data_IF_608189958639
#
_entry.id   IF_608189958639
#
_cell.length_a   1.000
_cell.length_b   1.000
_cell.length_c   1.000
_cell.angle_alpha   90.00
_cell.angle_beta   90.00
_cell.angle_gamma   90.00
#
_symmetry.space_group_name_H-M   'P 1'
#
loop_
_entity.id
_entity.type
_entity.pdbx_description
1 polymer ?
#
# COMPACT_ATOMS: atom_id res chain seq x y z
N UNK A 1 -52.29 -77.59 33.86
CA UNK A 1 -53.70 -77.98 32.88
C UNK A 1 -53.44 -78.09 31.10
N UNK A 2 -54.06 -78.99 30.76
CA UNK A 2 -53.58 -79.57 29.37
C UNK A 2 -53.87 -78.20 28.11
N UNK A 3 -52.63 -78.62 27.11
CA UNK A 3 -52.98 -78.50 25.74
C UNK A 3 -52.76 -77.41 24.85
N UNK A 4 -51.79 -77.09 24.28
CA UNK A 4 -51.35 -76.90 23.05
C UNK A 4 -52.63 -76.19 21.73
N UNK A 5 -52.43 -75.18 20.97
CA UNK A 5 -53.11 -75.51 19.69
C UNK A 5 -52.50 -74.22 19.13
N UNK A 6 -51.99 -74.65 17.22
CA UNK A 6 -50.78 -73.90 17.02
C UNK A 6 -52.03 -72.95 15.63
N UNK A 7 -51.69 -71.96 15.23
CA UNK A 7 -51.91 -71.37 14.09
C UNK A 7 -50.95 -70.86 13.34
N UNK A 8 -50.81 -71.02 12.18
CA UNK A 8 -50.04 -71.38 10.64
C UNK A 8 -50.42 -69.74 10.06
N UNK A 9 -49.57 -68.54 10.39
CA UNK A 9 -49.27 -67.41 9.59
C UNK A 9 -49.34 -67.67 8.45
N UNK A 10 -50.15 -67.24 7.24
CA UNK A 10 -49.86 -67.58 5.52
C UNK A 10 -49.88 -65.96 5.07
N UNK A 11 -48.64 -65.39 4.64
CA UNK A 11 -48.35 -64.46 3.65
C UNK A 11 -48.85 -64.40 2.31
N UNK A 12 -49.32 -63.28 2.33
CA UNK A 12 -49.66 -62.55 1.21
C UNK A 12 -49.08 -61.18 0.47
N UNK A 13 -48.69 -61.54 -0.47
CA UNK A 13 -48.09 -60.17 -1.31
C UNK A 13 -49.03 -59.62 -1.97
N UNK A 14 -49.06 -58.29 -1.87
CA UNK A 14 -49.87 -57.90 -2.43
C UNK A 14 -49.54 -56.36 -3.66
N UNK A 15 -49.17 -56.82 -4.83
CA UNK A 15 -48.12 -56.06 -5.79
C UNK A 15 -49.66 -54.81 -6.14
N UNK A 16 -49.10 -53.59 -5.83
CA UNK A 16 -49.99 -52.54 -5.89
C UNK A 16 -48.90 -51.83 -6.97
N UNK A 17 -49.88 -51.65 -8.42
CA UNK A 17 -49.48 -51.10 -9.89
C UNK A 17 -49.80 -49.63 -9.51
N UNK A 18 -48.63 -48.82 -9.51
CA UNK A 18 -49.59 -47.26 -9.35
C UNK A 18 -49.44 -46.83 -11.02
N UNK A 19 -50.58 -46.59 -10.87
CA UNK A 19 -50.54 -45.73 -12.43
C UNK A 19 -50.66 -44.25 -11.78
N UNK A 20 -49.13 -43.94 -12.25
CA UNK A 20 -48.51 -42.26 -12.07
C UNK A 20 -49.42 -41.87 -13.16
N UNK A 21 -49.93 -40.79 -13.42
CA UNK A 21 -50.53 -39.45 -14.74
C UNK A 21 -49.20 -38.80 -15.04
N UNK A 22 -49.02 -39.09 -16.21
CA UNK A 22 -48.40 -38.16 -16.87
C UNK A 22 -48.65 -36.86 -16.79
N UNK A 23 -47.97 -36.50 -15.95
CA UNK A 23 -47.47 -34.79 -15.91
C UNK A 23 -47.34 -34.12 -17.00
N UNK A 24 -47.76 -33.67 -18.08
CA UNK A 24 -46.92 -32.91 -19.38
C UNK A 24 -46.52 -31.77 -18.36
N UNK A 25 -45.09 -31.29 -18.19
CA UNK A 25 -44.51 -30.21 -18.05
C UNK A 25 -44.65 -29.56 -19.19
N UNK A 26 -45.40 -28.59 -18.83
CA UNK A 26 -44.97 -27.22 -20.11
C UNK A 26 -43.88 -26.80 -19.41
N UNK A 27 -42.93 -26.54 -19.96
CA UNK A 27 -41.70 -25.90 -19.73
C UNK A 27 -42.07 -24.30 -20.50
N UNK A 28 -42.31 -23.83 -19.20
CA UNK A 28 -42.31 -22.43 -19.17
C UNK A 28 -40.94 -21.97 -19.74
N UNK A 29 -41.35 -21.81 -20.74
CA UNK A 29 -39.73 -20.81 -22.09
C UNK A 29 -39.66 -19.62 -21.76
N UNK A 30 -38.87 -19.89 -20.34
CA UNK A 30 -38.58 -18.15 -20.05
C UNK A 30 -37.39 -18.13 -21.08
N UNK A 31 -38.21 -16.98 -21.75
CA UNK A 31 -37.63 -16.25 -23.29
C UNK A 31 -36.16 -15.89 -22.51
N UNK A 32 -34.91 -16.61 -22.41
CA UNK A 32 -33.60 -15.89 -21.70
C UNK A 32 -33.79 -14.13 -22.90
N UNK A 33 -34.10 -13.57 -21.71
CA UNK A 33 -33.44 -11.79 -22.90
C UNK A 33 -32.45 -10.82 -22.17
N UNK A 34 -32.14 -11.30 -21.05
CA UNK A 34 -30.78 -10.99 -20.69
C UNK A 34 -29.52 -11.50 -20.19
N UNK A 35 -28.45 -11.28 -20.04
CA UNK A 35 -27.39 -11.92 -19.25
C UNK A 35 -27.83 -11.82 -17.93
N UNK A 36 -28.40 -10.20 -17.65
CA UNK A 36 -28.41 -10.06 -16.41
C UNK A 36 -29.36 -10.85 -15.26
N UNK A 37 -30.77 -11.07 -16.16
CA UNK A 37 -31.30 -11.98 -15.37
C UNK A 37 -31.09 -13.55 -15.17
N UNK A 38 -29.96 -13.82 -15.77
CA UNK A 38 -29.27 -15.30 -15.76
C UNK A 38 -28.17 -15.44 -14.68
N UNK A 39 -27.57 -14.09 -13.99
CA UNK A 39 -26.96 -14.33 -12.99
C UNK A 39 -26.87 -14.84 -11.48
N UNK A 40 -26.64 -16.04 -11.00
CA UNK A 40 -26.98 -17.00 -10.59
C UNK A 40 -27.16 -16.48 -8.63
N UNK A 41 -28.04 -16.26 -7.92
CA UNK A 41 -28.29 -16.15 -7.20
C UNK A 41 -27.06 -15.77 -5.33
N UNK A 42 -26.07 -16.63 -5.90
CA UNK A 42 -25.04 -16.41 -5.39
C UNK A 42 -23.71 -15.96 -5.61
N UNK A 43 -23.82 -15.14 -6.87
CA UNK A 43 -23.00 -14.34 -7.13
C UNK A 43 -22.98 -13.27 -7.45
N UNK A 44 -22.20 -12.37 -7.10
CA UNK A 44 -22.10 -10.74 -6.57
C UNK A 44 -21.80 -9.85 -8.44
N UNK A 45 -21.96 -10.88 -9.45
CA UNK A 45 -21.91 -10.00 -10.20
C UNK A 45 -23.06 -8.99 -10.98
N UNK A 46 -22.72 -8.00 -11.58
CA UNK A 46 -23.58 -6.87 -12.23
C UNK A 46 -23.50 -6.25 -13.29
N UNK A 47 -24.07 -5.98 -13.95
CA UNK A 47 -24.35 -5.16 -15.57
C UNK A 47 -24.68 -3.77 -15.56
N UNK A 48 -23.55 -3.17 -15.92
CA UNK A 48 -23.57 -1.64 -16.06
C UNK A 48 -22.89 -1.40 -17.15
N UNK A 49 -23.60 -1.01 -18.11
CA UNK A 49 -23.07 0.01 -19.01
C UNK A 49 -22.59 -0.86 -20.53
N UNK A 50 -23.10 -2.13 -20.56
CA UNK A 50 -22.39 -3.07 -21.59
C UNK A 50 -21.61 -3.94 -20.79
N UNK A 51 -21.13 -3.81 -19.72
CA UNK A 51 -19.77 -4.26 -18.83
C UNK A 51 -20.78 -5.86 -17.73
N UNK A 52 -20.41 -6.49 -17.82
CA UNK A 52 -20.10 -7.11 -16.61
C UNK A 52 -19.05 -6.97 -15.44
N UNK A 53 -19.75 -7.05 -14.25
CA UNK A 53 -18.82 -6.19 -13.29
C UNK A 53 -18.32 -7.83 -12.01
N UNK A 54 -17.85 -7.29 -11.20
CA UNK A 54 -17.65 -8.25 -9.43
C UNK A 54 -17.53 -9.88 -9.90
N UNK A 55 -16.22 -9.58 -11.21
CA UNK A 55 -15.70 -10.93 -11.66
C UNK A 55 -13.96 -10.80 -10.87
N UNK A 56 -14.30 -12.47 -10.61
CA UNK A 56 -12.44 -12.33 -9.78
C UNK A 56 -11.38 -12.50 -10.45
N UNK A 57 -10.40 -12.23 -10.33
CA UNK A 57 -9.27 -12.95 -11.23
C UNK A 57 -8.69 -14.47 -10.40
N UNK A 58 -8.34 -15.44 -11.67
CA UNK A 58 -7.81 -16.79 -11.41
C UNK A 58 -9.13 -17.46 -12.02
N UNK A 59 -10.11 -17.01 -12.04
CA UNK A 59 -11.11 -18.01 -12.80
C UNK A 59 -11.10 -18.54 -14.22
N UNK A 60 -11.29 -19.56 -14.46
CA UNK A 60 -11.39 -20.27 -15.33
C UNK A 60 -12.45 -20.32 -16.24
N UNK A 61 -12.43 -20.24 -17.94
CA UNK A 61 -13.99 -20.61 -18.46
C UNK A 61 -15.40 -21.50 -17.94
N UNK A 62 -14.88 -22.36 -17.28
CA UNK A 62 -15.57 -23.63 -17.13
C UNK A 62 -16.04 -23.09 -15.74
N UNK A 63 -15.65 -22.30 -15.19
CA UNK A 63 -15.89 -21.99 -13.34
C UNK A 63 -16.73 -20.90 -13.47
N UNK A 64 -16.13 -20.01 -14.45
CA UNK A 64 -17.47 -18.77 -15.05
C UNK A 64 -18.71 -19.24 -15.31
N UNK A 65 -18.52 -20.16 -16.23
CA UNK A 65 -19.79 -20.43 -16.64
C UNK A 65 -20.92 -20.82 -15.75
N UNK A 66 -20.66 -21.31 -14.62
CA UNK A 66 -21.51 -22.00 -13.67
C UNK A 66 -21.82 -20.47 -12.99
N UNK A 67 -21.41 -19.09 -13.17
CA UNK A 67 -22.05 -18.03 -12.26
C UNK A 67 -23.57 -17.92 -13.01
N UNK A 68 -23.86 -18.72 -14.46
CA UNK A 68 -25.30 -18.30 -14.83
C UNK A 68 -26.51 -18.99 -15.09
N UNK A 69 -27.69 -19.23 -14.83
CA UNK A 69 -28.50 -20.38 -14.96
C UNK A 69 -29.16 -20.81 -16.56
N UNK A 70 -28.04 -20.82 -17.06
CA UNK A 70 -27.86 -20.83 -18.88
C UNK A 70 -27.13 -21.66 -19.33
N UNK A 71 -27.72 -22.84 -20.39
CA UNK A 71 -26.59 -23.25 -21.19
C UNK A 71 -25.90 -22.37 -22.35
N UNK A 72 -27.16 -21.06 -22.99
CA UNK A 72 -27.07 -20.38 -23.95
C UNK A 72 -25.47 -19.43 -23.83
N UNK A 73 -24.79 -19.60 -22.78
CA UNK A 73 -23.91 -17.95 -23.01
C UNK A 73 -22.85 -18.48 -23.43
N UNK A 74 -21.81 -18.05 -23.90
CA UNK A 74 -20.35 -18.19 -23.93
C UNK A 74 -19.56 -17.43 -23.96
N UNK A 75 -18.10 -17.75 -24.01
CA UNK A 75 -17.48 -16.84 -23.47
C UNK A 75 -16.10 -16.73 -24.34
N UNK A 76 -15.81 -15.63 -25.10
CA UNK A 76 -14.45 -15.91 -25.61
C UNK A 76 -13.21 -14.78 -24.96
N UNK A 77 -12.24 -15.59 -24.71
CA UNK A 77 -11.64 -14.92 -24.04
C UNK A 77 -9.72 -15.07 -24.35
N UNK A 78 -8.71 -14.30 -23.79
CA UNK A 78 -7.66 -14.67 -24.49
C UNK A 78 -6.31 -15.11 -23.70
N UNK A 79 -7.11 -15.52 -22.73
CA UNK A 79 -5.77 -16.64 -22.07
C UNK A 79 -6.40 -17.38 -21.28
N UNK A 80 -5.90 -18.41 -20.26
CA UNK A 80 -6.66 -19.23 -19.57
C UNK A 80 -7.44 -19.21 -19.29
N UNK A 81 -7.62 -17.59 -18.06
CA UNK A 81 -8.88 -17.50 -17.22
C UNK A 81 -9.40 -15.95 -18.09
N UNK A 82 -10.90 -16.02 -17.10
CA UNK A 82 -11.60 -15.19 -17.67
C UNK A 82 -11.15 -13.72 -17.72
N UNK A 83 -10.60 -13.04 -18.32
CA UNK A 83 -10.14 -11.77 -18.10
C UNK A 83 -10.45 -10.32 -18.61
N UNK A 84 -10.10 -9.21 -18.39
CA UNK A 84 -10.65 -8.16 -18.70
C UNK A 84 -10.92 -7.84 -20.53
N UNK A 85 -11.93 -7.86 -20.74
CA UNK A 85 -12.03 -7.48 -22.19
C UNK A 85 -12.42 -9.30 -22.88
N UNK A 86 -12.85 -9.94 -21.63
CA UNK A 86 -13.51 -10.87 -22.31
C UNK A 86 -14.68 -10.92 -22.54
N UNK A 87 -15.16 -11.47 -23.91
CA UNK A 87 -16.45 -11.06 -24.26
C UNK A 87 -17.44 -12.06 -23.86
N UNK A 88 -18.71 -11.80 -23.02
CA UNK A 88 -19.79 -12.88 -23.01
C UNK A 88 -20.93 -12.55 -24.07
N UNK A 89 -21.72 -13.29 -24.31
CA UNK A 89 -22.70 -13.52 -25.53
C UNK A 89 -23.83 -14.57 -24.83
N UNK A 90 -25.21 -14.07 -24.78
CA UNK A 90 -26.25 -14.92 -24.95
C UNK A 90 -26.68 -14.91 -25.93
N UNK A 91 -27.00 -16.78 -26.46
CA UNK A 91 -27.38 -16.79 -28.22
C UNK A 91 -28.38 -17.51 -27.98
N UNK A 92 -29.20 -17.13 -29.10
CA UNK A 92 -30.64 -18.12 -29.27
C UNK A 92 -30.35 -18.60 -30.66
N UNK A 93 -29.98 -19.97 -30.43
CA UNK A 93 -29.63 -20.79 -31.85
C UNK A 93 -28.85 -20.45 -32.15
N UNK A 94 -28.70 -19.36 -33.61
CA UNK A 94 -27.44 -18.79 -34.27
C UNK A 94 -27.50 -17.40 -34.14
N UNK A 95 -28.54 -16.47 -33.17
CA UNK A 95 -28.12 -14.61 -33.05
C UNK A 95 -27.98 -14.90 -31.63
N UNK A 96 -27.00 -13.63 -31.46
CA UNK A 96 -26.81 -12.99 -30.47
C UNK A 96 -27.70 -12.13 -30.20
N UNK A 97 -28.17 -12.41 -28.58
CA UNK A 97 -29.22 -11.46 -27.84
C UNK A 97 -28.56 -10.69 -27.45
N UNK A 98 -27.29 -10.69 -27.04
CA UNK A 98 -26.35 -9.75 -26.34
C UNK A 98 -25.08 -9.68 -25.92
N UNK A 99 -24.42 -8.72 -25.80
CA UNK A 99 -23.21 -8.95 -25.85
C UNK A 99 -22.44 -7.49 -24.92
N UNK A 100 -21.84 -8.53 -23.86
CA UNK A 100 -21.00 -7.94 -22.76
C UNK A 100 -19.66 -8.18 -22.75
N UNK A 101 -19.03 -6.95 -21.87
CA UNK A 101 -17.34 -7.34 -21.85
C UNK A 101 -17.26 -7.41 -20.60
N UNK A 102 -16.53 -8.85 -20.33
CA UNK A 102 -15.81 -8.47 -18.81
C UNK A 102 -15.06 -7.60 -18.35
N UNK A 103 -15.09 -7.16 -16.92
CA UNK A 103 -14.16 -6.59 -16.44
C UNK A 103 -14.16 -7.08 -15.10
N UNK A 104 -12.28 -7.32 -14.89
CA UNK A 104 -11.88 -7.73 -13.58
C UNK A 104 -10.87 -6.81 -12.68
N UNK A 105 -11.70 -6.47 -11.70
CA UNK A 105 -10.94 -5.80 -11.24
C UNK A 105 -9.51 -5.77 -10.74
N UNK A 106 -8.73 -4.95 -10.94
CA UNK A 106 -7.10 -4.68 -10.59
C UNK A 106 -6.34 -5.34 -12.52
N UNK A 107 -7.37 -6.57 -13.41
CA UNK A 107 -6.65 -6.84 -14.58
C UNK A 107 -6.90 -5.56 -15.74
N UNK A 108 -5.67 -5.19 -15.97
CA UNK A 108 -5.22 -4.00 -16.95
C UNK A 108 -5.00 -4.34 -17.78
N UNK A 109 -4.33 -6.14 -18.15
CA UNK A 109 -4.02 -6.70 -19.50
C UNK A 109 -4.70 -7.71 -20.10
N UNK A 110 -6.00 -8.43 -18.93
CA UNK A 110 -7.32 -9.05 -19.65
C UNK A 110 -6.40 -10.67 -19.69
N UNK A 111 -5.63 -10.54 -19.09
CA UNK A 111 -5.02 -12.36 -18.85
C UNK A 111 -5.81 -12.80 -17.32
N UNK A 112 -6.62 -12.31 -16.64
CA UNK A 112 -7.23 -12.74 -16.11
C UNK A 112 -6.67 -13.32 -14.38
N UNK A 113 -5.11 -13.03 -14.37
CA UNK A 113 -4.59 -12.58 -13.28
C UNK A 113 -4.08 -10.94 -12.72
N UNK A 114 -4.05 -11.07 -10.99
CA UNK A 114 -3.41 -9.96 -10.98
C UNK A 114 -1.97 -9.87 -10.52
N UNK A 115 -0.79 -9.19 -11.49
CA UNK A 115 0.64 -9.64 -10.94
C UNK A 115 0.58 -7.72 -11.29
N UNK A 116 2.30 -7.60 -11.31
CA UNK A 116 3.27 -6.95 -11.30
C UNK A 116 2.91 -5.76 -12.54
N UNK A 117 2.15 -6.61 -13.99
CA UNK A 117 2.33 -5.84 -15.11
C UNK A 117 1.22 -4.80 -14.62
N UNK A 118 -0.07 -5.16 -13.85
CA UNK A 118 -1.37 -4.58 -13.85
C UNK A 118 -0.82 -3.04 -13.32
N UNK A 119 -0.72 -3.43 -11.90
CA UNK A 119 -0.04 -1.87 -10.98
C UNK A 119 1.12 -1.58 -11.53
N UNK A 120 1.87 -1.57 -12.32
CA UNK A 120 2.47 -0.71 -13.69
C UNK A 120 1.97 -0.10 -14.37
N UNK A 121 0.80 -0.53 -15.18
CA UNK A 121 0.01 -0.10 -16.24
C UNK A 121 -1.04 0.90 -15.86
N UNK A 122 -0.97 0.89 -14.53
CA UNK A 122 -2.10 1.46 -13.77
C UNK A 122 -0.93 2.93 -13.41
N UNK A 123 -0.18 2.70 -12.62
CA UNK A 123 0.78 3.97 -12.26
C UNK A 123 1.17 4.08 -13.59
N UNK A 124 1.80 4.10 -14.88
CA UNK A 124 2.22 4.62 -16.14
C UNK A 124 1.33 5.09 -16.27
N UNK A 125 -0.18 4.98 -16.59
CA UNK A 125 -1.41 5.56 -17.02
C UNK A 125 -1.65 6.74 -16.12
N UNK A 126 -1.92 6.42 -14.81
CA UNK A 126 -1.41 7.85 -14.04
C UNK A 126 -0.38 8.54 -14.13
N UNK A 127 0.83 8.77 -14.48
CA UNK A 127 2.17 9.24 -14.74
C UNK A 127 1.79 9.67 -16.30
N UNK A 128 0.69 9.46 -16.90
CA UNK A 128 0.67 9.76 -18.53
C UNK A 128 1.91 8.94 -19.60
N UNK A 129 2.49 8.38 -19.07
CA UNK A 129 3.30 7.62 -19.53
C UNK A 129 2.58 6.17 -20.39
N UNK A 130 1.34 6.04 -20.34
CA UNK A 130 0.61 4.81 -20.70
C UNK A 130 -0.73 5.41 -21.07
N UNK A 131 -1.74 4.67 -21.56
CA UNK A 131 -3.16 5.06 -21.91
C UNK A 131 -4.06 3.91 -21.61
N UNK A 132 -4.18 3.71 -20.62
CA UNK A 132 -5.29 3.12 -20.42
C UNK A 132 -7.17 3.50 -20.91
N UNK A 133 -8.11 2.38 -21.79
CA UNK A 133 -9.18 2.91 -22.21
C UNK A 133 -10.04 2.07 -22.33
N UNK A 134 -11.37 2.25 -21.83
CA UNK A 134 -12.60 1.12 -22.20
C UNK A 134 -12.58 0.21 -20.53
N UNK A 135 -12.66 -0.95 -21.46
CA UNK A 135 -13.02 -1.99 -20.09
C UNK A 135 -11.64 -2.15 -19.01
N UNK A 136 -10.22 -1.73 -19.80
CA UNK A 136 -8.95 -2.00 -19.02
C UNK A 136 -8.56 -0.75 -18.27
N UNK A 137 -9.31 1.02 -18.34
CA UNK A 137 -9.10 1.88 -17.78
C UNK A 137 -9.95 1.63 -16.66
N UNK A 138 -11.34 1.25 -16.52
CA UNK A 138 -12.22 0.48 -15.82
C UNK A 138 -12.16 -0.48 -14.77
N UNK A 139 -11.41 -1.78 -15.35
CA UNK A 139 -10.38 -2.51 -14.64
C UNK A 139 -9.35 -1.75 -13.35
N UNK A 140 -9.04 -0.88 -14.15
CA UNK A 140 -7.83 0.13 -12.84
C UNK A 140 -8.57 0.86 -11.80
N UNK A 141 -9.76 1.03 -12.29
CA UNK A 141 -10.18 2.37 -11.37
C UNK A 141 -10.69 1.73 -9.55
N UNK A 142 -9.78 0.68 -9.34
CA UNK A 142 -9.91 -0.08 -7.93
C UNK A 142 -10.86 0.80 -6.78
N UNK A 143 -9.90 1.86 -6.65
CA UNK A 143 -10.69 2.53 -5.54
C UNK A 143 -11.77 3.38 -5.57
N UNK A 144 -12.80 3.41 -6.54
CA UNK A 144 -13.73 3.77 -6.59
C UNK A 144 -13.66 4.99 -7.46
N UNK A 145 -14.02 5.75 -8.71
CA UNK A 145 -13.81 6.79 -9.55
C UNK A 145 -14.31 6.50 -10.91
N UNK A 146 -14.04 7.70 -11.84
CA UNK A 146 -14.09 7.58 -13.69
C UNK A 146 -12.66 7.86 -13.81
N UNK A 147 -11.40 8.05 -12.85
CA UNK A 147 -10.49 8.13 -13.56
C UNK A 147 -9.57 7.43 -12.41
N UNK A 148 -8.29 7.40 -13.20
CA UNK A 148 -6.95 6.74 -11.74
C UNK A 148 -6.29 7.81 -11.09
N UNK A 149 -6.08 6.75 -9.88
CA UNK A 149 -5.12 8.07 -8.85
C UNK A 149 -3.97 7.14 -8.42
N UNK A 150 -3.51 7.50 -7.62
CA UNK A 150 -2.23 7.03 -7.04
C UNK A 150 -2.51 6.19 -5.82
N UNK A 151 -3.93 5.85 -5.71
CA UNK A 151 -4.70 5.30 -4.87
C UNK A 151 -5.03 3.70 -5.77
N UNK A 152 -5.42 3.56 -6.75
CA UNK A 152 -5.62 2.41 -7.46
C UNK A 152 -4.65 1.57 -7.52
N UNK A 153 -3.15 2.40 -7.82
CA UNK A 153 -2.49 1.23 -8.52
C UNK A 153 -1.58 0.70 -7.29
N UNK A 154 -1.88 1.36 -6.01
CA UNK A 154 -1.45 1.04 -4.86
C UNK A 154 -1.99 -0.39 -4.28
N UNK A 155 -3.62 -0.17 -4.39
CA UNK A 155 -4.54 -1.37 -4.01
C UNK A 155 -3.91 -2.44 -4.77
N UNK A 156 -4.06 -2.46 -5.90
CA UNK A 156 -3.50 -3.40 -7.11
C UNK A 156 -2.15 -4.35 -6.65
N UNK A 157 -0.85 -3.10 -6.01
CA UNK A 157 0.07 -3.50 -5.89
C UNK A 157 -0.36 -4.38 -4.83
N UNK A 158 -0.93 -3.74 -3.33
CA UNK A 158 -1.38 -4.26 -2.21
C UNK A 158 -2.12 -6.01 -2.37
N UNK A 159 -2.81 -5.70 -3.26
CA UNK A 159 -3.09 -7.13 -3.95
C UNK A 159 -2.27 -8.33 -3.96
N UNK A 160 -1.37 -7.76 -4.93
CA UNK A 160 -0.26 -8.83 -5.46
C UNK A 160 0.82 -9.29 -4.34
N UNK A 161 0.63 -8.33 -3.38
CA UNK A 161 2.03 -8.50 -2.68
C UNK A 161 1.14 -9.16 -1.12
N UNK A 162 -0.42 -9.42 -0.97
CA UNK A 162 -0.98 -10.17 -0.37
C UNK A 162 -1.18 -9.40 0.94
N UNK A 163 -1.32 -8.09 0.64
CA UNK A 163 -1.45 -7.09 2.09
C UNK A 163 -2.84 -6.39 2.16
N UNK A 164 -3.16 -6.69 0.96
CA UNK A 164 -4.95 -6.56 0.79
C UNK A 164 -5.64 -7.42 -0.30
N UNK A 165 -6.99 -7.64 0.15
CA UNK A 165 -7.57 -8.31 -1.14
C UNK A 165 -8.78 -7.10 -1.63
N UNK A 166 -8.28 -7.63 -3.15
CA UNK A 166 -9.67 -6.70 -4.00
C UNK A 166 -10.74 -7.18 -3.65
N UNK A 167 -10.92 -8.91 -3.34
CA UNK A 167 -11.91 -9.19 -3.40
C UNK A 167 -12.55 -10.01 -2.45
N UNK A 168 -12.25 -9.02 -1.19
CA UNK A 168 -13.18 -9.10 0.15
C UNK A 168 -12.77 -10.43 0.97
N UNK A 169 -11.56 -11.19 1.19
CA UNK A 169 -11.57 -12.02 1.65
C UNK A 169 -10.20 -11.51 2.54
N UNK A 170 -10.91 -11.28 4.03
CA UNK A 170 -9.89 -11.44 5.37
C UNK A 170 -9.53 -9.58 5.86
N UNK A 171 -10.73 -8.78 4.57
CA UNK A 171 -10.03 -7.23 4.64
C UNK A 171 -10.05 -6.71 6.30
N UNK A 172 -9.00 -6.37 7.05
CA UNK A 172 -8.63 -5.73 7.79
C UNK A 172 -9.22 -4.26 7.65
N UNK A 173 -10.54 -3.87 7.92
CA UNK A 173 -11.12 -2.66 7.60
C UNK A 173 -10.60 -1.13 8.01
N UNK A 174 -9.71 -0.44 7.67
CA UNK A 174 -9.15 0.64 8.35
C UNK A 174 -9.22 1.95 8.02
N UNK A 175 -10.82 2.03 7.44
CA UNK A 175 -11.50 2.85 6.78
C UNK A 175 -12.04 4.03 8.33
N UNK A 176 -11.56 5.38 8.62
CA UNK A 176 -11.71 6.12 9.00
C UNK A 176 -10.77 6.22 10.53
N UNK A 177 -9.71 4.54 10.31
CA UNK A 177 -8.66 4.74 11.27
C UNK A 177 -7.69 6.34 10.92
N UNK A 178 -7.53 7.10 12.17
CA UNK A 178 -6.85 8.18 11.85
C UNK A 178 -5.19 8.08 12.38
N UNK A 179 -4.33 8.83 11.83
CA UNK A 179 -2.89 8.40 12.41
C UNK A 179 -1.81 9.70 11.78
N UNK A 180 -1.58 9.54 13.20
CA UNK A 180 -1.04 11.10 13.07
C UNK A 180 0.85 10.94 12.86
N UNK A 181 0.90 11.69 11.38
CA UNK A 181 2.28 11.88 11.28
C UNK A 181 2.98 12.84 11.25
N UNK A 182 4.23 12.15 12.31
CA UNK A 182 5.47 13.33 11.73
C UNK A 182 6.54 13.00 10.40
N UNK A 183 6.82 13.76 9.01
CA UNK A 183 7.68 13.57 8.25
C UNK A 183 9.01 13.47 9.23
N UNK A 184 9.81 13.32 7.69
CA UNK A 184 11.48 13.16 7.86
C UNK A 184 12.03 14.38 7.58
N UNK A 185 10.94 14.88 6.52
CA UNK A 185 11.29 16.45 5.57
C UNK A 185 10.10 16.60 4.39
N UNK A 186 9.61 17.65 4.11
CA UNK A 186 8.99 18.19 2.91
C UNK A 186 9.09 17.63 1.79
N UNK A 187 9.91 16.29 1.63
CA UNK A 187 10.16 16.13 -0.16
C UNK A 187 8.86 15.11 0.05
N UNK A 188 8.34 14.70 -1.37
CA UNK A 188 7.21 13.94 -2.21
C UNK A 188 7.20 12.43 -1.41
N UNK A 189 8.61 12.04 -1.43
CA UNK A 189 8.58 10.78 -0.92
C UNK A 189 8.45 10.56 0.68
N UNK A 190 8.59 11.48 1.64
CA UNK A 190 7.75 11.75 2.42
C UNK A 190 6.64 11.88 3.12
N UNK A 191 6.08 12.67 1.99
CA UNK A 191 4.84 13.43 2.28
C UNK A 191 3.87 12.87 1.13
N UNK A 192 3.68 13.02 0.04
CA UNK A 192 2.57 12.76 -1.20
C UNK A 192 2.76 10.65 -1.14
N UNK A 193 3.89 10.53 -0.77
CA UNK A 193 4.14 8.64 -1.09
C UNK A 193 3.96 8.27 0.35
N UNK A 194 3.89 8.61 1.15
CA UNK A 194 2.91 8.04 2.77
C UNK A 194 1.46 8.23 2.30
N UNK A 195 0.86 9.63 2.12
CA UNK A 195 -0.83 10.13 1.68
C UNK A 195 -1.22 8.93 1.35
N UNK A 196 -0.36 8.84 -0.07
CA UNK A 196 -1.19 7.86 -1.04
C UNK A 196 -0.98 6.58 -0.46
N UNK A 197 -0.19 5.96 0.70
CA UNK A 197 -0.25 4.23 0.77
C UNK A 197 -1.05 4.51 1.69
N UNK A 198 -1.68 5.78 3.27
CA UNK A 198 -2.26 5.49 3.83
C UNK A 198 -3.76 5.49 3.37
N UNK A 199 -3.95 6.28 2.68
CA UNK A 199 -5.24 6.49 1.71
C UNK A 199 -5.40 4.81 0.95
N UNK A 200 -4.89 4.42 0.65
CA UNK A 200 -4.90 3.15 0.15
C UNK A 200 -5.36 1.98 0.34
N UNK A 201 -4.73 2.43 1.91
CA UNK A 201 -5.22 1.39 3.35
C UNK A 201 -5.93 1.79 4.08
N UNK A 202 -7.21 2.78 3.52
CA UNK A 202 -8.41 3.37 3.98
C UNK A 202 -7.78 3.93 5.30
N UNK A 203 -7.15 4.39 5.31
CA UNK A 203 -6.26 5.33 6.70
C UNK A 203 -6.68 7.14 6.56
N UNK A 204 -6.98 7.82 7.45
CA UNK A 204 -7.14 9.34 7.20
C UNK A 204 -5.42 9.53 7.78
N UNK A 205 -4.64 10.36 7.08
CA UNK A 205 -3.31 10.47 7.65
C UNK A 205 -3.28 12.14 8.04
N UNK A 206 -3.22 11.99 9.65
CA UNK A 206 -2.83 13.82 10.23
C UNK A 206 -1.80 14.40 9.54
N UNK A 207 -1.71 15.08 9.35
CA UNK A 207 -0.27 15.94 9.47
C UNK A 207 0.20 17.24 9.66
N UNK A 208 0.72 17.69 9.81
CA UNK A 208 1.25 19.14 10.96
C UNK A 208 1.42 20.39 9.38
N UNK A 209 1.65 21.26 9.49
CA UNK A 209 1.69 22.39 8.56
C UNK A 209 3.51 21.94 8.22
N UNK A 210 3.55 22.14 6.63
CA UNK A 210 4.52 21.91 6.32
C UNK A 210 5.53 23.10 6.51
N UNK A 211 5.50 23.76 7.01
CA UNK A 211 6.50 25.10 7.74
C UNK A 211 6.76 24.31 9.16
N UNK A 212 6.92 23.62 9.84
CA UNK A 212 6.95 22.86 10.85
C UNK A 212 7.63 21.55 10.80
N UNK A 213 7.71 21.35 9.35
CA UNK A 213 8.62 19.90 8.87
C UNK A 213 9.81 20.19 7.96
N UNK A 214 9.38 21.47 7.23
CA UNK A 214 10.16 22.01 6.07
C UNK A 214 11.88 21.95 6.32
N UNK A 215 12.70 21.30 5.08
CA UNK A 215 13.73 21.50 5.33
C UNK A 215 14.32 22.77 3.73
N UNK A 216 14.74 23.53 4.40
CA UNK A 216 15.24 24.67 3.27
C UNK A 216 16.84 24.64 3.20
N UNK A 217 16.86 24.62 1.66
CA UNK A 217 18.17 24.76 0.95
C UNK A 217 18.80 26.40 1.50
N UNK A 218 19.58 26.57 1.13
CA UNK A 218 20.37 28.02 1.07
C UNK A 218 20.34 28.76 0.08
N UNK A 219 19.91 29.83 0.20
CA UNK A 219 18.89 30.49 -0.97
C UNK A 219 17.28 30.39 -1.12
N UNK A 220 16.62 29.25 -0.46
CA UNK A 220 15.09 29.23 -0.68
C UNK A 220 14.55 29.62 0.94
N UNK A 221 15.12 30.58 1.35
CA UNK A 221 14.44 31.47 2.86
C UNK A 221 14.58 30.80 4.29
N UNK A 222 13.72 30.83 4.65
CA UNK A 222 13.61 30.10 6.56
C UNK A 222 12.05 29.48 6.56
N UNK A 223 11.99 28.87 7.45
CA UNK A 223 10.74 28.50 7.75
C UNK A 223 10.06 29.77 9.07
N UNK A 224 8.61 29.87 9.59
CA UNK A 224 8.63 31.29 10.13
C UNK A 224 9.10 31.41 11.61
N UNK A 225 9.81 30.48 12.08
CA UNK A 225 10.51 30.08 13.32
C UNK A 225 12.20 31.15 12.88
N UNK A 226 12.47 30.74 11.89
CA UNK A 226 13.70 31.68 11.01
C UNK A 226 14.23 30.12 11.17
N UNK A 227 14.16 29.12 10.96
CA UNK A 227 14.99 28.08 10.80
C UNK A 227 14.82 27.59 9.46
N UNK A 228 15.81 26.73 9.01
CA UNK A 228 15.86 26.17 7.74
C UNK A 228 16.23 24.79 7.94
N UNK A 229 15.42 23.81 9.19
CA UNK A 229 14.99 22.92 9.89
C UNK A 229 14.04 23.22 10.34
N UNK A 230 13.22 21.69 10.65
CA UNK A 230 11.52 21.67 11.34
C UNK A 230 11.78 22.16 12.50
N UNK A 231 10.90 22.69 12.87
CA UNK A 231 10.34 23.25 14.48
C UNK A 231 10.44 22.48 15.28
N UNK A 232 10.98 21.37 16.26
CA UNK A 232 10.70 20.56 17.16
C UNK A 232 9.62 21.31 17.71
N UNK A 233 9.97 22.04 18.62
CA UNK A 233 8.38 22.84 19.37
C UNK A 233 7.22 22.99 19.03
N UNK A 234 7.32 23.23 17.63
CA UNK A 234 5.86 23.62 17.18
C UNK A 234 5.33 22.22 16.44
N UNK A 235 6.12 21.41 16.45
CA UNK A 235 5.80 19.41 16.12
C UNK A 235 5.52 18.94 17.30
N UNK A 236 5.86 19.30 18.61
CA UNK A 236 6.06 18.96 19.56
C UNK A 236 3.79 19.07 20.11
N UNK A 237 3.72 20.71 20.19
CA UNK A 237 2.68 21.62 20.15
C UNK A 237 1.63 20.81 19.04
N UNK A 238 1.88 20.38 17.57
CA UNK A 238 1.00 20.10 17.00
C UNK A 238 0.50 18.80 17.38
N UNK A 239 1.17 17.86 17.98
CA UNK A 239 1.17 16.08 18.20
C UNK A 239 0.20 16.52 19.71
N UNK A 240 0.32 17.35 20.42
CA UNK A 240 -0.83 17.52 21.47
C UNK A 240 -1.98 17.85 20.94
N UNK A 241 -1.78 18.59 20.03
CA UNK A 241 -3.58 19.15 19.84
C UNK A 241 -4.25 18.32 19.27
N UNK A 242 -3.63 17.25 18.16
CA UNK A 242 -3.94 16.11 17.36
C UNK A 242 -4.16 14.52 18.60
N UNK A 243 -4.21 14.48 19.91
CA UNK A 243 -3.40 13.21 20.63
C UNK A 243 -4.72 12.41 20.65
N UNK A 244 -5.99 13.16 21.10
CA UNK A 244 -7.58 13.35 21.37
C UNK A 244 -7.73 12.55 19.97
N UNK A 245 -7.40 12.77 18.99
CA UNK A 245 -8.03 12.89 17.24
C UNK A 245 -7.82 11.54 16.67
N UNK A 246 -6.50 10.95 16.93
CA UNK A 246 -6.23 9.81 16.23
C UNK A 246 -6.33 8.67 16.90
N UNK A 247 -5.81 7.41 16.73
CA UNK A 247 -5.63 6.52 16.80
C UNK A 247 -4.34 5.72 16.90
N UNK A 248 -3.20 6.27 16.19
CA UNK A 248 -2.01 5.76 15.91
C UNK A 248 -1.02 6.91 15.56
N UNK A 249 0.36 6.93 16.10
CA UNK A 249 1.09 8.02 15.58
C UNK A 249 1.99 7.28 15.15
N UNK A 250 2.92 7.77 13.74
CA UNK A 250 4.14 7.45 13.00
C UNK A 250 4.96 8.75 12.97
N UNK A 251 5.58 8.52 14.01
CA UNK A 251 6.93 9.96 14.13
C UNK A 251 8.17 9.81 13.71
N UNK A 252 9.13 10.55 12.89
CA UNK A 252 10.04 10.50 12.42
C UNK A 252 11.19 10.98 13.61
N UNK A 253 12.06 10.40 14.69
CA UNK A 253 13.20 10.88 15.41
C UNK A 253 13.87 11.87 14.56
N UNK A 254 14.15 11.65 13.66
CA UNK A 254 15.48 12.54 13.11
C UNK A 254 14.67 13.88 12.76
N UNK A 255 13.26 14.49 13.34
CA UNK A 255 12.34 15.59 12.85
C UNK A 255 12.28 15.77 14.31
N UNK A 256 11.63 14.99 15.02
CA UNK A 256 11.86 15.55 16.68
C UNK A 256 13.20 15.52 17.34
N UNK A 257 14.59 14.77 17.19
CA UNK A 257 16.00 15.01 17.78
C UNK A 257 16.35 16.42 16.76
N UNK A 258 16.33 16.21 15.48
CA UNK A 258 17.38 17.16 14.57
C UNK A 258 16.38 18.16 13.82
N UNK A 259 15.07 18.21 13.76
CA UNK A 259 14.42 19.02 12.61
C UNK A 259 14.78 18.48 11.75
N UNK A 260 14.91 17.34 11.07
CA UNK A 260 15.19 16.78 10.35
C UNK A 260 16.65 16.38 9.80
N UNK A 261 16.60 15.24 8.68
CA UNK A 261 17.61 14.48 7.97
C UNK A 261 19.24 15.84 7.51
N UNK A 262 18.94 16.36 7.05
CA UNK A 262 19.62 17.71 6.82
C UNK A 262 20.53 17.95 7.78
N UNK A 263 19.55 18.43 9.06
CA UNK A 263 20.46 19.05 9.95
C UNK A 263 20.64 18.21 10.80
N UNK A 264 20.54 16.96 10.72
CA UNK A 264 21.06 16.17 11.48
C UNK A 264 22.69 15.56 11.05
N UNK A 265 23.34 16.01 9.89
CA UNK A 265 24.43 16.21 9.37
C UNK A 265 25.53 17.46 10.22
N UNK A 266 24.78 18.65 11.04
CA UNK A 266 25.54 19.25 10.75
C UNK A 266 25.21 20.07 12.67
N UNK A 267 24.35 19.31 13.36
CA UNK A 267 24.13 19.50 15.08
C UNK A 267 25.61 18.70 15.77
N UNK A 268 26.24 19.99 16.51
CA UNK A 268 27.59 19.52 17.28
C UNK A 268 27.25 20.42 18.46
N UNK A 269 25.79 20.42 19.27
CA UNK A 269 25.58 20.51 20.57
C UNK A 269 25.57 19.73 21.37
N UNK A 270 26.55 20.23 22.42
CA UNK A 270 26.88 19.28 23.68
C UNK A 270 25.48 19.64 25.15
N UNK A 271 25.10 20.43 25.11
CA UNK A 271 23.61 20.57 25.57
C UNK A 271 22.81 19.95 25.02
N UNK A 272 22.28 18.84 25.64
CA UNK A 272 21.11 17.83 24.87
C UNK A 272 19.52 18.04 25.88
N UNK A 273 19.64 18.91 26.44
CA UNK A 273 18.61 19.23 27.21
C UNK A 273 17.26 19.27 26.65
N UNK A 274 17.09 19.85 25.88
CA UNK A 274 15.82 19.85 24.70
C UNK A 274 15.89 18.87 24.15
N UNK A 275 16.36 17.75 23.56
CA UNK A 275 16.65 16.11 23.18
C UNK A 275 15.81 15.32 24.31
N UNK A 276 16.40 16.18 25.68
CA UNK A 276 15.92 15.20 26.85
C UNK A 276 14.36 15.60 26.67
N UNK A 277 14.10 16.74 26.88
CA UNK A 277 12.53 16.91 27.24
C UNK A 277 11.93 16.45 26.11
N UNK A 278 12.27 16.24 24.89
CA UNK A 278 11.32 15.93 23.91
C UNK A 278 11.42 14.40 23.80
N UNK A 279 12.60 13.52 24.40
CA UNK A 279 12.89 12.08 24.32
C UNK A 279 11.56 11.95 25.70
N UNK A 280 11.75 12.69 26.75
CA UNK A 280 10.63 12.17 28.22
C UNK A 280 8.91 12.74 27.51
N UNK A 281 8.55 13.38 26.80
CA UNK A 281 7.41 13.53 26.28
C UNK A 281 6.99 12.73 25.32
N UNK A 282 8.00 12.75 24.38
CA UNK A 282 7.67 11.15 23.64
C UNK A 282 7.33 9.78 23.83
N UNK A 283 7.97 9.15 24.97
CA UNK A 283 7.95 8.43 26.34
C UNK A 283 6.50 8.23 26.62
N UNK A 284 5.98 9.50 27.11
CA UNK A 284 4.42 9.99 27.97
C UNK A 284 3.52 9.46 26.91
N UNK A 285 3.78 10.55 25.74
CA UNK A 285 3.00 9.81 24.83
C UNK A 285 2.64 8.35 24.40
N UNK A 286 4.09 7.89 24.01
CA UNK A 286 3.56 6.42 23.94
C UNK A 286 3.30 5.68 25.06
N UNK A 287 3.13 5.82 26.05
CA UNK A 287 2.60 4.99 27.32
C UNK A 287 0.91 4.89 27.20
N UNK A 288 0.37 6.28 26.62
CA UNK A 288 -0.86 6.63 26.46
C UNK A 288 -1.77 6.32 25.12
N UNK A 289 -0.39 6.27 23.77
CA UNK A 289 -0.90 5.84 22.48
C UNK A 289 0.09 4.66 22.07
N UNK A 290 -0.87 4.27 21.11
CA UNK A 290 0.30 3.17 20.37
C UNK A 290 0.70 4.26 19.11
N UNK A 291 2.43 4.23 19.25
CA UNK A 291 3.39 4.90 18.54
C UNK A 291 4.64 4.33 17.80
N UNK A 292 4.74 4.39 16.62
CA UNK A 292 5.54 3.68 16.15
C UNK A 292 6.58 5.10 15.44
N UNK A 293 7.90 5.00 16.16
CA UNK A 293 9.05 5.60 15.84
C UNK A 293 9.69 4.97 15.05
N UNK A 294 10.24 5.81 13.91
CA UNK A 294 11.25 5.38 12.90
C UNK A 294 12.36 6.76 12.51
N UNK A 295 13.64 6.20 12.36
CA UNK A 295 14.62 7.03 12.30
C UNK A 295 15.54 6.59 11.24
N UNK A 296 16.68 7.13 10.97
CA UNK A 296 17.54 6.97 9.68
C UNK A 296 18.87 6.59 10.51
N UNK A 297 20.06 5.56 9.80
CA UNK A 297 20.91 5.34 10.08
C UNK A 297 22.03 6.63 9.73
N UNK A 298 21.86 7.93 10.54
CA UNK A 298 23.47 8.74 10.20
C UNK A 298 24.42 8.42 9.49
N UNK A 299 24.89 9.30 8.83
CA UNK A 299 25.93 9.40 8.22
C UNK A 299 26.68 10.43 8.39
N UNK A 300 28.16 10.78 8.03
CA UNK A 300 28.84 11.70 7.95
C UNK A 300 28.59 12.22 6.67
N UNK A 301 28.18 12.83 6.07
CA UNK A 301 27.81 13.50 4.91
C UNK A 301 27.12 14.81 5.37
N UNK A 302 27.74 15.60 4.04
CA UNK A 302 27.30 16.91 3.66
C UNK A 302 26.51 16.95 2.99
N UNK A 303 25.72 18.15 2.75
CA UNK A 303 24.31 18.45 2.06
C UNK A 303 25.21 19.38 1.32
N UNK A 304 24.53 19.39 -0.22
CA UNK A 304 24.84 20.44 -1.28
C UNK A 304 24.06 21.38 -0.55
N UNK A 305 24.48 23.13 -1.06
CA UNK A 305 23.29 23.74 -0.58
C UNK A 305 22.77 24.28 0.77
N UNK A 306 23.75 23.78 2.00
CA UNK A 306 23.43 23.90 3.51
C UNK A 306 24.19 24.22 4.53
N UNK A 307 24.40 24.98 5.01
CA UNK A 307 25.05 25.98 5.58
C UNK A 307 26.34 26.44 5.00
N UNK A 308 26.72 26.52 3.27
CA UNK A 308 27.53 27.09 2.78
C UNK A 308 28.15 25.88 2.27
N UNK A 309 27.82 24.67 2.33
CA UNK A 309 28.47 24.09 1.40
C UNK A 309 27.94 23.73 0.02
N UNK A 310 29.31 23.92 -0.87
CA UNK A 310 28.81 23.77 -2.68
C UNK A 310 29.36 22.92 -3.13
N UNK A 311 28.99 22.90 -4.33
CA UNK A 311 29.64 21.19 -5.02
C UNK A 311 31.14 20.83 -4.63
N UNK A 312 31.95 21.61 -4.83
CA UNK A 312 33.44 21.25 -4.68
C UNK A 312 33.71 20.98 -3.26
N UNK A 313 33.52 21.13 -1.70
CA UNK A 313 33.37 20.83 -0.34
C UNK A 313 32.63 19.99 0.06
N UNK A 314 31.32 19.73 -0.89
CA UNK A 314 30.80 18.48 -0.76
C UNK A 314 31.13 17.56 -1.34
N UNK A 315 31.62 17.34 -2.58
CA UNK A 315 32.84 16.71 -2.97
C UNK A 315 33.83 16.25 -2.30
N UNK A 316 34.60 17.18 -1.82
CA UNK A 316 36.23 16.53 -1.23
C UNK A 316 35.31 16.10 0.29
N UNK A 317 34.33 16.56 0.87
CA UNK A 317 33.62 16.16 2.66
C UNK A 317 33.21 14.41 1.96
N UNK A 318 32.84 14.50 1.03
CA UNK A 318 32.14 12.80 0.35
C UNK A 318 33.18 12.18 -0.09
N UNK A 319 34.22 12.34 -0.31
CA UNK A 319 35.50 11.29 -0.52
C UNK A 319 36.09 11.20 0.60
N UNK A 320 36.15 12.14 1.14
CA UNK A 320 37.08 12.26 2.98
C UNK A 320 35.92 10.87 3.74
N UNK A 321 34.80 11.53 3.82
CA UNK A 321 33.89 10.00 4.66
C UNK A 321 34.02 9.11 3.82
N UNK A 322 33.84 8.65 2.47
CA UNK A 322 34.36 7.33 1.85
C UNK A 322 35.66 6.20 2.59
N UNK A 323 36.41 6.85 2.76
CA UNK A 323 37.83 6.16 3.44
C UNK A 323 37.70 4.80 4.52
N UNK A 324 37.99 4.14 4.34
CA UNK A 324 37.92 3.04 5.75
C UNK A 324 38.36 3.58 7.23
N UNK A 325 37.72 3.49 8.41
CA UNK A 325 38.31 3.78 9.29
C UNK A 325 39.50 2.58 9.99
N UNK A 326 39.53 2.42 10.94
CA UNK A 326 40.12 1.18 11.69
C UNK A 326 38.82 0.60 12.49
N UNK A 327 38.67 -0.67 12.00
CA UNK A 327 37.57 -1.54 13.01
C UNK A 327 37.86 -1.17 14.31
N UNK A 328 36.94 -0.84 15.10
CA UNK A 328 37.12 -1.04 16.66
C UNK A 328 36.30 -2.51 16.86
N UNK A 329 36.98 -3.03 17.79
CA UNK A 329 35.88 -3.87 18.50
C UNK A 329 36.29 -4.59 20.41
N UNK A 330 35.21 -4.55 20.83
CA UNK A 330 35.22 -5.48 22.33
C UNK A 330 35.63 -4.28 22.93
N UNK A 331 36.31 -3.82 23.91
CA UNK A 331 37.22 -2.83 24.97
C UNK A 331 37.74 -1.45 24.05
N UNK A 332 37.71 -1.38 23.03
CA UNK A 332 37.92 -0.58 22.16
C UNK A 332 37.13 0.06 21.34
N UNK A 333 35.86 -0.52 21.51
CA UNK A 333 34.65 0.04 20.46
C UNK A 333 33.95 0.76 21.84
N UNK A 334 34.09 2.15 21.80
CA UNK A 334 33.90 3.34 22.71
C UNK A 334 33.77 4.94 21.50
N UNK A 335 32.67 5.57 22.18
CA UNK A 335 33.10 6.93 21.74
C UNK A 335 33.79 7.62 21.39
N UNK A 336 34.32 7.90 22.27
CA UNK A 336 35.34 8.69 22.33
C UNK A 336 36.58 8.20 21.19
N UNK A 337 36.71 6.98 21.32
CA UNK A 337 37.76 6.19 20.16
C UNK A 337 37.10 5.97 18.58
N UNK A 338 36.15 6.01 18.73
CA UNK A 338 35.24 6.30 17.32
C UNK A 338 35.51 7.91 16.55
N UNK A 339 35.31 8.80 17.79
CA UNK A 339 35.89 9.60 17.22
C UNK A 339 36.77 10.84 16.98
N UNK A 340 37.81 9.90 18.08
CA UNK A 340 39.33 10.20 17.59
C UNK A 340 40.01 8.99 16.33
N UNK A 341 39.28 7.94 15.98
CA UNK A 341 38.98 7.32 15.08
C UNK A 341 39.18 8.30 13.23
N UNK A 342 38.11 9.69 13.57
CA UNK A 342 37.46 9.59 12.05
C UNK A 342 38.25 10.71 11.39
N UNK A 343 39.73 11.10 12.33
CA UNK A 343 40.93 11.56 11.15
C UNK A 343 41.66 10.95 10.49
N UNK A 344 41.90 9.65 10.56
CA UNK A 344 42.61 8.66 10.22
C UNK A 344 41.75 7.25 9.76
N UNK A 345 42.76 6.91 8.80
CA UNK A 345 42.56 5.91 7.56
C UNK A 345 42.24 4.22 8.45
N UNK A 346 42.40 3.06 7.87
CA UNK A 346 42.31 1.90 8.28
C UNK A 346 43.78 1.37 8.94
N UNK A 347 44.61 1.87 8.35
CA UNK A 347 46.15 1.81 9.08
C UNK A 347 46.65 2.92 10.15
N UNK A 348 45.88 3.87 10.24
CA UNK A 348 46.01 4.53 11.13
C UNK A 348 46.72 6.26 10.47
N UNK A 349 46.71 6.44 9.65
CA UNK A 349 47.22 7.32 8.57
C UNK A 349 46.25 8.78 8.92
N UNK A 350 46.40 9.97 8.59
CA UNK A 350 46.04 10.76 8.59
C UNK A 350 45.09 10.90 6.97
N UNK A 351 43.82 11.22 6.85
CA UNK A 351 43.35 11.23 5.68
C UNK A 351 43.80 12.49 5.21
N UNK A 352 44.04 12.48 4.32
CA UNK A 352 43.98 13.94 3.31
C UNK A 352 42.87 14.49 3.34
N UNK A 353 42.73 16.23 3.30
CA UNK A 353 41.50 17.20 3.23
C UNK A 353 42.44 18.35 2.58
N UNK A 354 41.78 18.79 1.47
CA UNK A 354 42.44 19.80 0.78
C UNK A 354 41.39 21.26 1.19
N UNK A 355 40.14 20.78 1.99
CA UNK A 355 39.55 22.00 2.76
C UNK A 355 40.21 22.53 3.80
N UNK A 356 40.36 23.90 4.31
CA UNK A 356 40.53 24.45 5.60
C UNK A 356 40.36 23.43 6.63
N UNK A 357 41.40 23.47 8.23
CA UNK A 357 41.34 22.85 9.11
C UNK A 357 39.81 23.39 9.87
N UNK A 358 39.55 23.92 9.66
CA UNK A 358 38.32 24.93 10.50
C UNK A 358 36.72 23.86 9.96
N UNK A 359 36.96 24.10 8.70
CA UNK A 359 35.71 23.26 7.79
C UNK A 359 35.53 22.13 8.05
N UNK A 360 36.94 21.14 7.97
CA UNK A 360 37.07 20.03 8.66
C UNK A 360 36.59 19.33 10.01
N UNK A 361 37.25 19.87 10.58
CA UNK A 361 36.48 20.40 12.34
C UNK A 361 34.92 20.37 12.23
N UNK A 362 34.76 21.30 11.98
CA UNK A 362 33.39 21.70 12.08
C UNK A 362 32.43 20.42 11.50
N UNK A 363 33.12 20.11 10.12
CA UNK A 363 32.09 18.67 9.94
C UNK A 363 32.40 16.86 10.32
N UNK A 364 33.54 17.19 11.54
CA UNK A 364 33.98 15.57 11.82
C UNK A 364 33.05 16.18 13.19
N UNK A 365 32.80 17.18 14.02
CA UNK A 365 31.74 17.95 15.65
C UNK A 365 30.75 17.62 15.38
N UNK A 366 29.59 17.42 14.10
CA UNK A 366 28.23 16.96 13.64
C UNK A 366 28.74 15.42 13.49
#
# INVERSE_FOLDING_TARGET
MKVRMKSKVVIYVLILVLVMPMLTFSANCVTETSISSLISSNNECTVSGGYLLGVESGITTTEFLTYFESSNITVSNKSEYVGTGSVIRLINGSTVIEELRVVVDGDTNGDGEINAIDYLRIKRAFLGSYTLSGEFLLSGCVSGGADLSAKDYLIVKRHFLGTYDLYGRGNLDYNGTKIAYVPIDDRPVNVDRVKYLAESAGFELLMPDADLYSTKLDGTGTNLNGTKYGDRDGLKDWLETVDGDCDYFVISLDQMMSGGLVNSRVQNNTDLSEEYEIIDYLIELNNNNKVYFFDTVMRLASTLNYNGYVGDEYTILRNYGRVARKTLNGADLTIEKIIAGYKYDINGGVIPCSLPTEELDAYLAA
#
